data_IF_701172701626
#
_entry.id   IF_701172701626
#
_cell.length_a   1.000
_cell.length_b   1.000
_cell.length_c   1.000
_cell.angle_alpha   90.00
_cell.angle_beta   90.00
_cell.angle_gamma   90.00
#
_symmetry.space_group_name_H-M   'P 1'
#
loop_
_entity.id
_entity.type
_entity.pdbx_description
1 polymer ?
#
# COMPACT_ATOMS: atom_id res chain seq x y z
N UNK A 1 0.23 19.19 11.43
CA UNK A 1 0.48 18.26 11.38
C UNK A 1 0.57 17.38 10.31
N UNK A 2 1.29 16.03 9.42
CA UNK A 2 0.49 15.70 9.01
C UNK A 2 -0.82 15.63 8.27
N UNK A 3 -0.81 15.83 6.43
CA UNK A 3 -2.39 15.46 6.40
C UNK A 3 -2.49 14.44 5.71
N UNK A 4 -1.19 13.68 5.75
CA UNK A 4 -1.69 12.57 5.12
C UNK A 4 -0.68 11.13 6.34
N UNK A 5 -1.66 10.30 6.75
CA UNK A 5 -0.79 9.47 7.97
C UNK A 5 -0.90 8.31 7.28
N UNK A 6 0.39 7.21 7.62
CA UNK A 6 0.65 6.00 7.12
C UNK A 6 0.95 5.02 8.27
N UNK A 7 0.15 3.88 8.34
CA UNK A 7 0.36 2.59 9.27
C UNK A 7 0.50 1.65 8.52
N UNK A 8 1.34 0.51 9.28
CA UNK A 8 1.64 -0.58 8.83
C UNK A 8 1.37 -1.66 9.36
N UNK A 9 1.11 -2.41 9.23
CA UNK A 9 0.28 -3.89 9.59
C UNK A 9 0.40 -4.87 9.12
N UNK A 10 1.59 -5.90 9.92
CA UNK A 10 1.60 -7.44 9.48
C UNK A 10 0.37 -8.21 8.82
N UNK A 11 0.16 -8.59 8.15
CA UNK A 11 -1.03 -9.42 7.43
C UNK A 11 -0.60 -10.60 6.28
N UNK A 12 -1.78 -10.89 5.88
CA UNK A 12 -1.65 -12.23 5.06
C UNK A 12 -2.66 -12.43 4.11
N UNK A 13 -2.50 -12.94 3.07
CA UNK A 13 -3.61 -12.85 1.82
C UNK A 13 -4.48 -13.78 2.17
N UNK A 14 -5.21 -14.73 1.32
CA UNK A 14 -6.50 -15.20 1.97
C UNK A 14 -5.84 -16.74 1.67
N UNK A 15 -4.77 -17.20 0.74
CA UNK A 15 -3.89 -18.50 0.50
C UNK A 15 -2.39 -18.05 1.30
N UNK A 16 -2.49 -17.32 2.68
CA UNK A 16 -1.33 -17.51 3.57
C UNK A 16 -0.08 -16.80 3.22
N UNK A 17 -0.14 -15.87 1.80
CA UNK A 17 1.04 -15.03 1.42
C UNK A 17 1.24 -14.13 2.42
N UNK A 18 2.13 -14.14 3.33
CA UNK A 18 2.55 -13.03 3.74
C UNK A 18 2.53 -11.33 2.99
N UNK A 19 2.46 -10.48 4.10
CA UNK A 19 2.75 -9.01 3.11
C UNK A 19 2.71 -8.28 4.26
N UNK A 20 2.74 -6.99 4.28
CA UNK A 20 2.73 -5.88 5.05
C UNK A 20 1.73 -5.08 4.43
N UNK A 21 0.59 -4.38 5.24
CA UNK A 21 -0.44 -3.69 5.37
C UNK A 21 -0.24 -2.44 5.15
N UNK A 22 0.19 -1.38 4.15
CA UNK A 22 0.22 0.39 4.62
C UNK A 22 -1.05 0.46 3.83
N UNK A 23 -1.63 1.21 5.46
CA UNK A 23 -3.10 2.11 5.48
C UNK A 23 -2.43 3.22 5.15
N UNK A 24 -3.78 4.01 4.68
CA UNK A 24 -3.77 5.70 3.84
C UNK A 24 -4.69 6.01 4.98
N UNK A 25 -4.58 7.31 5.41
CA UNK A 25 -5.44 7.85 6.43
C UNK A 25 -5.06 9.16 6.34
N UNK A 26 -6.22 10.07 5.63
CA UNK A 26 -6.56 11.28 5.01
C UNK A 26 -6.64 12.13 6.39
N UNK A 27 -6.08 13.07 7.11
CA UNK A 27 -6.10 14.00 8.10
C UNK A 27 -7.00 15.13 7.79
N UNK A 28 -6.95 15.50 6.90
CA UNK A 28 -7.78 16.87 6.88
C UNK A 28 -9.09 16.56 6.36
N UNK A 29 -10.09 17.72 7.29
CA UNK A 29 -11.44 17.62 7.74
C UNK A 29 -12.33 17.23 6.09
N UNK A 30 -11.65 17.85 5.40
CA UNK A 30 -12.67 17.53 3.62
C UNK A 30 -12.07 16.19 3.14
N UNK A 31 -11.00 15.81 3.84
CA UNK A 31 -10.31 14.17 2.94
C UNK A 31 -9.54 14.74 1.62
N UNK A 32 -9.49 16.66 1.34
CA UNK A 32 -8.61 17.14 0.42
C UNK A 32 -6.41 17.22 0.70
N UNK A 33 -6.24 17.03 0.47
CA UNK A 33 -4.60 16.75 0.07
C UNK A 33 -4.28 17.43 -1.26
N UNK A 34 -3.21 18.43 -0.77
CA UNK A 34 -2.57 19.08 -1.92
C UNK A 34 -0.81 18.22 -2.12
N UNK A 35 -0.52 18.12 -3.78
CA UNK A 35 0.99 17.59 -4.28
C UNK A 35 2.23 18.17 -2.86
N UNK A 36 1.55 19.03 -2.38
CA UNK A 36 3.14 19.55 -1.36
C UNK A 36 2.84 19.01 -0.34
N UNK A 37 2.32 17.93 0.24
CA UNK A 37 1.88 17.42 1.12
C UNK A 37 2.75 15.82 1.29
N UNK A 38 3.01 15.59 0.12
CA UNK A 38 4.31 14.57 -0.65
C UNK A 38 5.50 14.81 0.05
N UNK A 39 5.97 16.15 0.21
CA UNK A 39 7.59 16.56 0.72
C UNK A 39 6.95 16.53 2.43
N UNK A 40 8.68 15.39 1.67
CA UNK A 40 8.92 15.01 3.72
C UNK A 40 7.81 14.25 3.87
N UNK A 41 6.78 13.32 3.49
CA UNK A 41 6.64 12.21 3.37
C UNK A 41 7.49 11.10 3.59
N UNK A 42 7.56 9.97 4.75
CA UNK A 42 7.73 9.57 5.20
C UNK A 42 7.05 8.06 4.91
N UNK A 43 7.48 6.87 4.42
CA UNK A 43 6.90 5.40 5.09
C UNK A 43 7.40 4.81 6.71
N UNK A 44 6.12 4.41 7.44
CA UNK A 44 6.93 3.86 8.58
C UNK A 44 7.86 3.33 8.50
N UNK A 45 8.58 3.29 9.72
CA UNK A 45 9.85 2.79 9.94
C UNK A 45 9.29 0.53 9.86
N UNK A 46 10.40 0.17 9.87
CA UNK A 46 10.30 -1.45 9.58
C UNK A 46 9.65 -2.03 8.87
N UNK A 47 9.32 -1.62 7.27
CA UNK A 47 9.01 -2.07 6.06
C UNK A 47 10.33 -2.85 5.70
N UNK A 48 9.93 -4.41 6.19
CA UNK A 48 10.60 -5.70 5.22
C UNK A 48 10.65 -5.65 4.29
N UNK A 49 12.13 -5.62 3.47
CA UNK A 49 12.63 -5.95 2.20
C UNK A 49 12.25 -7.11 1.94
N UNK A 50 12.46 -8.70 2.44
CA UNK A 50 11.62 -9.58 2.26
C UNK A 50 10.31 -10.25 2.24
N UNK A 51 9.23 -9.14 1.97
CA UNK A 51 7.74 -9.12 1.70
C UNK A 51 6.87 -7.72 1.58
N UNK A 52 6.40 -8.40 0.22
CA UNK A 52 5.16 -7.05 -0.28
C UNK A 52 4.73 -6.75 0.49
N UNK A 53 3.83 -5.41 -0.60
CA UNK A 53 3.15 -4.48 0.05
C UNK A 53 1.80 -4.35 0.14
N UNK A 54 0.86 -4.02 0.62
CA UNK A 54 -0.31 -4.04 -0.19
C UNK A 54 -0.78 -2.33 0.49
N UNK A 55 -1.00 -1.44 -0.17
CA UNK A 55 -2.00 -0.33 0.09
C UNK A 55 -3.31 -0.51 -0.17
N UNK A 56 -3.99 0.15 1.11
CA UNK A 56 -5.07 0.25 1.32
C UNK A 56 -5.59 1.42 1.94
N UNK A 57 -6.58 2.41 1.90
CA UNK A 57 -7.24 3.48 1.68
C UNK A 57 -7.52 4.23 0.91
N UNK A 58 -8.09 6.41 1.09
CA UNK A 58 -8.46 6.64 0.16
C UNK A 58 -7.56 8.07 -0.37
N UNK A 59 -7.32 8.25 -1.10
CA UNK A 59 -6.38 9.04 -1.79
C UNK A 59 -6.25 9.44 -3.79
N UNK A 60 -5.79 10.78 -3.72
CA UNK A 60 -5.51 10.47 -4.75
C UNK A 60 -4.66 9.61 -5.47
N UNK A 61 -4.31 9.58 -6.90
CA UNK A 61 -3.88 8.40 -7.97
C UNK A 61 -2.20 8.68 -7.65
N UNK A 62 -2.15 10.01 -7.75
CA UNK A 62 -0.59 10.52 -7.52
C UNK A 62 0.02 10.32 -6.01
N UNK A 63 -0.86 10.11 -5.10
CA UNK A 63 -0.46 9.65 -3.64
C UNK A 63 -0.09 8.35 -3.67
N UNK A 64 -1.09 7.28 -4.79
CA UNK A 64 -0.37 6.21 -5.24
C UNK A 64 0.50 5.87 -5.87
N UNK A 65 0.96 6.36 -6.89
CA UNK A 65 1.97 6.58 -7.68
C UNK A 65 3.61 6.68 -6.48
N UNK A 66 2.95 7.52 -5.99
CA UNK A 66 4.13 8.06 -5.09
C UNK A 66 4.62 6.73 -3.91
N UNK A 67 3.34 6.40 -3.02
CA UNK A 67 3.85 5.53 -2.41
C UNK A 67 4.31 4.08 -3.12
N UNK A 68 3.54 4.14 -4.60
CA UNK A 68 4.11 2.83 -5.01
C UNK A 68 5.59 2.66 -5.38
N UNK A 69 6.31 3.82 -5.77
CA UNK A 69 8.25 4.04 -6.29
C UNK A 69 8.68 4.28 -4.88
N UNK A 70 7.73 4.58 -3.20
CA UNK A 70 8.49 4.66 -2.24
C UNK A 70 8.63 2.58 -1.54
N UNK A 71 7.89 2.04 -2.11
CA UNK A 71 7.20 0.87 -1.30
C UNK A 71 8.58 -0.15 -2.79
N UNK A 72 9.27 0.41 -3.95
CA UNK A 72 9.63 -0.35 -4.95
C UNK A 72 10.64 -1.81 -4.73
N UNK A 73 11.12 -1.24 -3.64
CA UNK A 73 12.34 -1.93 -2.87
C UNK A 73 12.22 -3.16 -2.75
N UNK A 74 10.53 -3.16 -2.41
CA UNK A 74 10.08 -4.47 -1.89
C UNK A 74 9.88 -5.66 -2.86
N UNK A 75 9.76 -6.80 -2.51
CA UNK A 75 9.29 -7.92 -3.72
C UNK A 75 8.18 -8.12 -5.06
N UNK A 76 7.48 -7.06 -4.12
CA UNK A 76 5.99 -6.73 -5.21
C UNK A 76 5.07 -5.50 -4.64
N UNK A 77 4.53 -4.48 -4.82
CA UNK A 77 3.69 -3.71 -4.50
C UNK A 77 2.60 -4.10 -5.28
N UNK A 78 1.20 -3.81 -4.36
CA UNK A 78 -0.31 -4.35 -5.14
C UNK A 78 -0.83 -2.82 -4.13
N UNK A 79 -2.08 -2.62 -5.09
CA UNK A 79 -3.03 -2.03 -4.58
C UNK A 79 -4.49 -2.71 -4.45
N UNK A 80 -5.24 -2.28 -3.22
CA UNK A 80 -6.61 -3.07 -2.69
C UNK A 80 -7.62 -2.45 -3.60
N UNK A 81 -7.94 -3.11 -4.21
CA UNK A 81 -9.76 -2.91 -4.86
C UNK A 81 -11.00 -3.57 -3.92
N UNK A 82 -11.77 -2.59 -3.43
CA UNK A 82 -12.85 -3.30 -2.54
C UNK A 82 -13.68 -3.91 -3.61
N UNK A 83 -13.74 -3.69 -5.00
CA UNK A 83 -14.80 -4.21 -5.86
C UNK A 83 -14.62 -5.62 -5.94
N UNK A 84 -12.83 -5.91 -6.27
CA UNK A 84 -12.38 -7.53 -6.04
C UNK A 84 -12.45 -7.86 -4.78
N UNK A 85 -12.11 -7.48 -3.25
CA UNK A 85 -12.02 -8.13 -2.70
C UNK A 85 -10.69 -8.72 -2.37
N UNK A 86 -9.46 -7.70 -3.06
CA UNK A 86 -8.23 -8.34 -3.04
C UNK A 86 -7.36 -6.87 -3.65
N UNK A 87 -6.32 -7.37 -3.76
CA UNK A 87 -5.04 -6.28 -3.87
C UNK A 87 -4.74 -6.78 -5.49
N UNK A 88 -4.77 -5.70 -6.42
CA UNK A 88 -4.09 -5.93 -7.74
C UNK A 88 -2.51 -5.17 -7.51
N UNK A 89 -1.57 -6.28 -8.38
CA UNK A 89 -0.39 -6.47 -7.83
C UNK A 89 0.67 -5.06 -8.93
N UNK A 90 1.13 -4.44 -8.58
CA UNK A 90 1.04 -3.15 -9.69
C UNK A 90 2.81 -3.18 -10.03
N UNK A 91 3.38 -4.25 -9.15
CA UNK A 91 5.11 -4.03 -9.13
C UNK A 91 5.39 -5.45 -8.43
N UNK A 92 6.42 -5.69 -9.95
CA UNK A 92 6.94 -7.28 -8.91
C UNK A 92 8.53 -7.75 -9.38
N UNK A 93 9.11 -8.28 -8.56
CA UNK A 93 10.48 -8.55 -8.69
C UNK A 93 10.96 -9.99 -8.21
N UNK A 94 9.92 -10.49 -7.85
CA UNK A 94 10.10 -12.15 -7.65
C UNK A 94 9.28 -13.15 -8.58
N UNK A 95 9.60 -14.07 -8.49
CA UNK A 95 9.00 -15.29 -9.29
C UNK A 95 7.72 -16.03 -8.89
N UNK A 96 7.28 -15.50 -7.92
CA UNK A 96 6.17 -16.12 -7.22
C UNK A 96 4.33 -15.29 -7.15
N UNK A 97 4.68 -13.97 -7.75
CA UNK A 97 3.90 -13.22 -7.48
C UNK A 97 3.73 -12.11 -9.06
N UNK A 98 3.04 -12.09 -9.70
CA UNK A 98 2.91 -11.41 -11.23
C UNK A 98 2.01 -9.61 -11.64
N UNK A 99 2.70 -8.72 -11.91
CA UNK A 99 1.61 -7.66 -11.80
C UNK A 99 0.31 -8.13 -12.70
N UNK A 100 -0.75 -7.51 -12.28
CA UNK A 100 -2.01 -7.73 -12.86
C UNK A 100 -2.96 -8.55 -11.98
N UNK A 101 -2.10 -10.12 -11.34
CA UNK A 101 -2.60 -10.97 -10.68
C UNK A 101 -3.54 -9.99 -9.45
N UNK A 102 -4.47 -10.76 -9.11
CA UNK A 102 -5.27 -10.25 -8.17
C UNK A 102 -5.38 -11.60 -6.56
N UNK A 103 -4.38 -10.72 -5.60
CA UNK A 103 -4.15 -11.35 -4.19
C UNK A 103 -5.52 -11.19 -3.50
N UNK A 104 -6.25 -12.60 -2.84
CA UNK A 104 -7.35 -12.50 -2.46
C UNK A 104 -6.98 -11.98 -0.74
N UNK A 105 -7.80 -11.08 -0.07
CA UNK A 105 -7.45 -11.01 1.28
C UNK A 105 -8.91 -10.34 1.49
N UNK A 106 -8.58 -10.74 3.34
CA UNK A 106 -9.60 -9.54 4.07
C UNK A 106 -8.68 -8.07 4.92
N UNK A 107 -9.02 -7.09 4.62
CA UNK A 107 -8.67 -5.92 5.56
C UNK A 107 -7.82 -6.61 7.03
N UNK A 108 -7.36 -6.04 7.28
CA UNK A 108 -6.52 -6.24 9.00
C UNK A 108 -7.97 -5.58 9.87
N UNK A 109 -7.89 -5.60 10.89
CA UNK A 109 -8.92 -5.14 11.80
C UNK A 109 -8.12 -4.03 12.38
#
# INVERSE_FOLDING_TARGET
>A
MSAIQLELIPHQTADGLAYQHLRIHLTSPDGIIEPEDLKGLKLPEGIASSQGVVMEGRGPIWLYGYLVHECHATPWVACYDPRLEGAVVVEAHTRGVSVGSVLKLSLPK
#
